data_IF_616685215365
#
_entry.id   IF_616685215365
#
_cell.length_a   1.000
_cell.length_b   1.000
_cell.length_c   1.000
_cell.angle_alpha   90.00
_cell.angle_beta   90.00
_cell.angle_gamma   90.00
#
_symmetry.space_group_name_H-M   'P 1'
#
loop_
_entity.id
_entity.type
_entity.pdbx_description
1 polymer ?
#
# COMPACT_ATOMS: atom_id res chain seq x y z
N UNK A 1 -7.65 -19.10 -23.05
CA UNK A 1 -7.65 -19.79 -21.64
C UNK A 1 -8.87 -18.56 -20.42
N UNK A 2 -9.29 -18.89 -20.06
CA UNK A 2 -10.40 -18.29 -19.33
C UNK A 2 -9.43 -17.94 -17.81
N UNK A 3 -9.12 -16.58 -17.78
CA UNK A 3 -9.31 -15.87 -16.22
C UNK A 3 -10.38 -15.72 -15.55
N UNK A 4 -10.43 -16.91 -14.54
CA UNK A 4 -11.57 -16.59 -13.59
C UNK A 4 -10.98 -15.42 -12.64
N UNK A 5 -11.76 -14.64 -12.62
CA UNK A 5 -11.90 -13.50 -11.85
C UNK A 5 -12.23 -14.28 -10.55
N UNK A 6 -11.14 -14.62 -9.54
CA UNK A 6 -10.99 -15.19 -8.07
C UNK A 6 -12.54 -14.37 -7.37
N UNK A 7 -12.59 -14.75 -6.49
CA UNK A 7 -14.42 -14.17 -5.54
C UNK A 7 -13.40 -13.45 -4.68
N UNK A 8 -13.82 -12.15 -4.80
CA UNK A 8 -13.33 -11.45 -3.75
C UNK A 8 -13.54 -11.94 -2.26
N UNK A 9 -13.10 -11.34 -0.77
CA UNK A 9 -13.59 -11.68 0.07
C UNK A 9 -14.62 -11.20 0.54
N UNK A 10 -15.44 -11.89 1.26
CA UNK A 10 -16.92 -11.50 1.41
C UNK A 10 -17.03 -10.58 2.47
N UNK A 11 -16.15 -10.57 3.69
CA UNK A 11 -16.55 -9.96 5.16
C UNK A 11 -15.59 -8.55 4.95
N UNK A 12 -16.30 -7.84 5.69
CA UNK A 12 -16.10 -6.53 5.51
C UNK A 12 -14.21 -6.07 6.14
N UNK A 13 -13.79 -6.55 7.05
CA UNK A 13 -12.40 -6.33 6.80
C UNK A 13 -10.86 -6.46 5.92
N UNK A 14 -11.33 -7.83 5.44
CA UNK A 14 -10.81 -8.41 4.25
C UNK A 14 -10.99 -7.46 2.69
N UNK A 15 -12.02 -7.12 2.73
CA UNK A 15 -12.49 -6.33 1.61
C UNK A 15 -12.08 -4.68 1.68
N UNK A 16 -11.92 -4.47 3.33
CA UNK A 16 -11.56 -2.81 3.32
C UNK A 16 -9.75 -3.10 2.94
N UNK A 17 -9.27 -4.42 3.28
CA UNK A 17 -7.57 -4.52 2.99
C UNK A 17 -7.73 -4.25 1.24
N UNK A 18 -8.22 -4.95 0.56
CA UNK A 18 -8.19 -5.15 -1.21
C UNK A 18 -8.52 -4.19 -1.61
N UNK A 19 -9.34 -3.38 -0.67
CA UNK A 19 -9.85 -2.19 -1.34
C UNK A 19 -8.52 -0.95 -0.94
N UNK A 20 -7.64 -0.98 -0.06
CA UNK A 20 -6.34 -0.33 0.07
C UNK A 20 -5.52 -0.78 -0.80
N UNK A 21 -5.30 -2.34 -1.27
CA UNK A 21 -4.60 -2.75 -2.11
C UNK A 21 -4.58 -1.60 -3.57
N UNK A 22 -5.69 -1.26 -3.94
CA UNK A 22 -6.39 -1.07 -5.27
C UNK A 22 -5.83 0.68 -4.94
N UNK A 23 -6.27 1.17 -3.95
CA UNK A 23 -5.72 2.69 -3.83
C UNK A 23 -4.45 3.12 -4.06
N UNK A 24 -3.55 2.17 -2.92
CA UNK A 24 -2.16 2.69 -3.27
C UNK A 24 -1.75 2.18 -4.80
N UNK A 25 -1.68 1.48 -4.88
CA UNK A 25 -1.50 1.30 -6.58
C UNK A 25 -1.88 1.96 -7.49
N UNK A 26 -2.69 2.62 -6.97
CA UNK A 26 -3.70 3.89 -7.77
C UNK A 26 -2.85 5.18 -7.84
N UNK A 27 -2.31 5.49 -6.28
CA UNK A 27 -1.46 6.07 -6.04
C UNK A 27 -0.36 6.56 -6.31
N UNK A 28 0.76 5.46 -6.46
CA UNK A 28 1.78 5.24 -7.37
C UNK A 28 1.65 5.51 -8.68
N UNK A 29 0.31 5.02 -9.53
CA UNK A 29 0.24 5.37 -10.95
C UNK A 29 0.16 6.53 -10.72
N UNK A 30 -0.91 7.53 -9.89
CA UNK A 30 -0.64 9.03 -10.02
C UNK A 30 0.71 9.39 -10.23
N UNK A 31 1.61 9.11 -9.60
CA UNK A 31 3.24 9.69 -9.50
C UNK A 31 3.70 9.58 -10.63
N UNK A 32 3.53 8.12 -11.19
CA UNK A 32 4.22 7.85 -12.26
C UNK A 32 3.45 8.44 -13.63
N UNK A 33 2.39 9.21 -13.53
CA UNK A 33 1.51 10.18 -14.69
C UNK A 33 2.65 11.20 -14.43
N UNK A 34 2.42 11.66 -13.13
CA UNK A 34 3.35 12.99 -12.94
C UNK A 34 5.02 13.31 -13.83
N UNK A 35 5.36 11.43 -13.39
CA UNK A 35 6.98 11.67 -14.02
C UNK A 35 6.92 11.87 -15.50
N UNK A 36 5.64 11.63 -16.11
CA UNK A 36 5.70 11.66 -17.66
C UNK A 36 5.31 12.75 -18.15
N UNK A 37 4.27 13.23 -17.37
CA UNK A 37 3.52 14.48 -18.05
C UNK A 37 4.29 15.65 -18.03
N UNK A 38 4.90 15.72 -16.74
CA UNK A 38 5.22 17.05 -16.44
C UNK A 38 6.18 17.83 -17.11
N UNK A 39 6.40 18.80 -17.11
CA UNK A 39 7.39 19.42 -17.73
C UNK A 39 8.83 19.40 -17.17
N UNK A 40 9.66 19.07 -18.34
CA UNK A 40 11.37 18.67 -17.90
C UNK A 40 11.94 20.27 -16.91
N UNK A 41 11.55 21.16 -16.97
CA UNK A 41 12.27 22.30 -17.16
C UNK A 41 11.56 22.94 -15.57
N UNK A 42 10.36 22.63 -15.07
CA UNK A 42 9.79 22.97 -14.16
C UNK A 42 8.37 21.87 -13.65
N UNK A 43 7.86 22.13 -11.96
CA UNK A 43 6.97 21.49 -11.75
C UNK A 43 6.18 22.31 -11.71
N UNK A 44 4.83 22.97 -12.33
CA UNK A 44 4.09 23.62 -12.55
C UNK A 44 3.43 23.28 -11.30
N UNK A 45 2.28 23.92 -10.78
CA UNK A 45 0.92 24.07 -9.81
C UNK A 45 0.01 22.57 -10.04
N UNK A 46 -0.09 22.38 -10.86
CA UNK A 46 -1.44 21.41 -11.33
C UNK A 46 -0.94 19.95 -11.11
N UNK A 47 0.79 19.75 -11.40
CA UNK A 47 1.57 18.77 -11.06
C UNK A 47 2.12 18.47 -9.66
N UNK A 48 2.46 19.24 -9.35
CA UNK A 48 3.04 20.14 -7.71
C UNK A 48 1.88 19.53 -6.59
N UNK A 49 0.60 19.60 -7.42
CA UNK A 49 -0.82 19.44 -6.66
C UNK A 49 -1.00 18.27 -6.37
N UNK A 50 -0.77 17.18 -7.91
CA UNK A 50 -0.47 15.87 -7.58
C UNK A 50 0.10 15.05 -7.29
N UNK A 51 1.63 15.54 -7.04
CA UNK A 51 2.30 15.15 -6.61
C UNK A 51 2.41 14.56 -5.00
N UNK A 52 2.08 16.04 -4.26
CA UNK A 52 1.97 16.32 -3.46
C UNK A 52 0.53 15.60 -2.51
N UNK A 53 -0.24 15.34 -3.21
CA UNK A 53 -1.54 14.95 -2.83
C UNK A 53 -1.32 12.95 -2.90
N UNK A 54 -0.74 12.23 -3.98
CA UNK A 54 -0.71 11.18 -3.77
C UNK A 54 1.17 10.82 -2.73
N UNK A 55 1.98 11.71 -2.51
CA UNK A 55 2.52 11.01 -1.40
C UNK A 55 1.91 11.27 -0.11
N UNK A 56 1.19 12.27 0.14
CA UNK A 56 0.63 12.63 1.30
C UNK A 56 -0.13 11.14 1.70
N UNK A 57 -0.80 10.97 0.40
CA UNK A 57 -1.82 9.52 0.61
C UNK A 57 -1.08 8.46 1.28
N UNK A 58 -0.08 7.92 0.36
CA UNK A 58 0.64 6.63 0.47
C UNK A 58 1.15 6.89 2.02
N UNK A 59 1.73 8.24 2.46
CA UNK A 59 2.31 8.35 3.73
C UNK A 59 1.65 7.67 5.31
N UNK A 60 0.42 8.04 5.03
CA UNK A 60 -0.62 8.07 5.41
C UNK A 60 -0.99 6.72 5.42
N UNK A 61 -1.18 5.89 4.69
CA UNK A 61 -2.02 4.69 4.16
C UNK A 61 -1.60 3.50 4.31
N UNK A 62 -0.01 3.78 3.39
CA UNK A 62 0.78 2.24 3.14
C UNK A 62 0.88 1.93 4.89
N UNK A 63 1.34 2.65 5.70
CA UNK A 63 1.91 1.86 7.31
C UNK A 63 0.64 1.77 7.90
N UNK A 64 -0.83 2.47 7.62
CA UNK A 64 -1.51 1.75 8.34
C UNK A 64 -2.19 0.24 7.93
N UNK A 65 -1.85 0.26 6.54
CA UNK A 65 -2.35 -1.06 6.39
C UNK A 65 -1.66 -1.87 6.67
N UNK A 66 -0.29 -1.66 6.54
CA UNK A 66 0.68 -3.17 6.91
C UNK A 66 0.45 -3.23 8.28
N UNK A 67 0.02 -2.03 9.27
CA UNK A 67 0.14 -2.13 11.19
C UNK A 67 -1.68 -2.42 10.93
N UNK A 68 -2.92 -2.91 10.17
CA UNK A 68 -3.83 -3.24 10.31
C UNK A 68 -3.39 -4.97 9.69
N UNK A 69 -2.54 -5.41 9.16
CA UNK A 69 -2.14 -6.56 8.99
C UNK A 69 -1.51 -7.10 10.49
N UNK A 70 -0.72 -6.80 10.88
CA UNK A 70 0.63 -7.01 11.49
C UNK A 70 -0.15 -6.82 12.91
N UNK A 71 -1.05 -6.20 13.21
CA UNK A 71 -1.33 -5.99 14.50
C UNK A 71 -2.91 -6.74 14.86
N UNK A 72 -3.60 -6.37 13.86
CA UNK A 72 -5.04 -7.01 14.05
C UNK A 72 -5.22 -8.82 13.24
N UNK A 73 -4.80 -9.31 12.11
CA UNK A 73 -5.18 -9.96 11.10
C UNK A 73 -4.53 -10.98 11.66
N UNK A 74 -2.48 -10.93 11.42
CA UNK A 74 -1.59 -11.77 11.78
C UNK A 74 -2.00 -12.47 13.16
N UNK A 75 -1.75 -11.80 14.14
CA UNK A 75 -2.09 -13.01 15.09
C UNK A 75 -3.49 -13.81 15.39
N UNK A 76 -4.38 -13.40 14.96
CA UNK A 76 -5.08 -14.90 14.43
C UNK A 76 -4.89 -15.89 14.06
N UNK A 77 -4.11 -15.85 13.28
CA UNK A 77 -3.99 -16.60 12.59
C UNK A 77 -2.74 -17.61 12.63
N UNK A 78 -1.56 -17.05 13.66
CA UNK A 78 -0.46 -17.48 13.93
C UNK A 78 -0.44 -19.38 14.43
N UNK A 79 -1.93 -19.57 14.90
CA UNK A 79 -1.86 -20.71 15.28
C UNK A 79 -2.07 -21.78 14.36
N UNK A 80 -2.31 -21.83 12.85
CA UNK A 80 -2.40 -22.31 12.16
C UNK A 80 -1.00 -22.11 11.47
N UNK A 81 0.23 -23.59 11.48
CA UNK A 81 1.12 -23.27 10.80
C UNK A 81 1.69 -23.08 9.19
N UNK A 82 0.58 -23.23 8.24
CA UNK A 82 1.00 -22.87 7.30
C UNK A 82 0.37 -21.41 7.02
N UNK A 83 -0.85 -21.12 7.80
CA UNK A 83 -0.52 -19.20 7.73
C UNK A 83 0.58 -18.92 8.41
N UNK A 84 0.91 -19.39 9.76
CA UNK A 84 2.73 -18.43 10.06
C UNK A 84 3.44 -18.64 8.77
N UNK A 85 4.01 -19.74 8.13
CA UNK A 85 4.83 -19.16 6.57
C UNK A 85 4.51 -18.35 5.87
N UNK A 86 3.48 -18.06 5.60
CA UNK A 86 2.86 -17.09 4.69
C UNK A 86 2.81 -15.77 5.45
N UNK A 87 2.31 -15.80 6.65
CA UNK A 87 3.18 -14.48 7.22
C UNK A 87 4.14 -14.21 7.68
N UNK A 88 5.09 -14.92 7.77
CA UNK A 88 6.38 -14.76 7.82
C UNK A 88 7.31 -14.19 6.20
N UNK A 89 7.01 -14.57 5.26
CA UNK A 89 6.84 -14.51 3.60
C UNK A 89 6.56 -12.80 4.05
N UNK A 90 5.26 -12.10 4.40
CA UNK A 90 4.35 -11.14 4.44
C UNK A 90 5.21 -9.90 5.06
N UNK A 91 5.83 -10.98 6.50
CA UNK A 91 6.29 -9.77 6.97
C UNK A 91 7.74 -8.87 6.55
N UNK A 92 8.48 -10.20 5.76
CA UNK A 92 9.49 -9.61 5.01
C UNK A 92 8.87 -8.66 3.71
N UNK A 93 8.63 -8.88 3.23
CA UNK A 93 7.62 -8.09 2.14
C UNK A 93 7.53 -7.02 2.80
N UNK A 94 7.09 -6.43 3.82
CA UNK A 94 6.52 -5.59 4.93
C UNK A 94 7.93 -4.69 4.95
N UNK A 95 8.85 -5.05 5.00
CA UNK A 95 10.11 -4.09 5.71
C UNK A 95 10.76 -3.91 4.09
N UNK A 96 10.43 -4.90 3.38
CA UNK A 96 11.29 -4.48 1.71
C UNK A 96 10.34 -3.18 0.64
N UNK A 97 8.89 -3.14 1.37
CA UNK A 97 7.90 -2.55 0.90
C UNK A 97 8.20 -0.73 1.60
N UNK A 98 8.32 -0.87 2.83
CA UNK A 98 8.69 -0.22 3.31
C UNK A 98 9.51 0.67 2.89
N UNK A 99 11.06 -0.03 2.77
CA UNK A 99 12.17 0.81 1.92
C UNK A 99 11.93 1.02 0.55
N UNK A 100 11.57 0.60 -0.09
CA UNK A 100 10.43 1.42 -1.14
C UNK A 100 9.92 2.48 -1.15
N UNK A 101 8.83 2.61 -0.53
CA UNK A 101 8.08 3.30 -0.18
C UNK A 101 8.45 4.92 0.31
N UNK A 102 9.29 4.64 1.59
CA UNK A 102 10.78 5.52 2.00
C UNK A 102 11.36 6.16 0.71
N UNK A 103 11.92 5.34 -0.04
CA UNK A 103 12.73 6.04 -1.25
C UNK A 103 11.86 6.46 -1.97
N UNK A 104 10.48 6.48 -2.44
CA UNK A 104 9.16 6.92 -3.00
C UNK A 104 9.12 8.37 -2.33
N UNK A 105 8.61 8.51 -1.13
CA UNK A 105 8.76 9.60 -0.10
C UNK A 105 9.89 10.69 -0.82
N UNK A 106 10.96 10.11 -0.66
CA UNK A 106 12.36 10.75 -0.86
C UNK A 106 12.47 11.86 -1.98
N UNK A 107 12.15 10.87 -3.01
CA UNK A 107 12.50 11.40 -4.58
C UNK A 107 11.48 12.47 -4.75
N UNK A 108 10.15 12.12 -4.21
CA UNK A 108 8.61 13.09 -4.50
C UNK A 108 9.13 13.65 -3.61
N UNK A 109 9.55 14.12 -2.36
CA UNK A 109 10.04 15.20 -1.87
C UNK A 109 11.15 16.11 -2.34
N UNK A 110 11.78 15.71 -2.62
CA UNK A 110 13.13 16.34 -3.90
C UNK A 110 12.63 17.22 -4.28
N UNK A 111 11.78 16.36 -5.17
CA UNK A 111 11.28 16.96 -6.29
C UNK A 111 10.28 18.38 -6.22
N UNK A 112 9.28 17.77 -5.43
CA UNK A 112 8.46 19.00 -4.87
C UNK A 112 9.12 20.73 -4.05
N UNK A 113 10.55 20.28 -3.19
CA UNK A 113 11.11 20.79 -2.72
C UNK A 113 12.02 21.61 -3.81
N UNK A 114 12.71 21.33 -4.29
CA UNK A 114 13.62 22.06 -6.07
C UNK A 114 12.52 22.56 -6.93
N UNK A 115 11.33 22.37 -7.09
CA UNK A 115 10.41 22.56 -8.45
C UNK A 115 10.92 21.87 -9.41
N UNK A 116 11.95 21.21 -9.48
CA UNK A 116 12.78 20.49 -10.77
C UNK A 116 13.97 19.45 -10.44
N UNK A 117 13.95 18.60 -10.97
CA UNK A 117 14.92 17.56 -11.37
C UNK A 117 14.99 17.44 -12.57
N UNK A 118 16.78 16.91 -12.69
CA UNK A 118 16.92 16.16 -14.10
C UNK A 118 16.66 15.25 -14.59
N UNK A 119 16.78 15.03 -16.00
CA UNK A 119 16.43 13.68 -16.66
C UNK A 119 16.70 12.38 -15.96
N UNK A 120 18.26 12.03 -15.50
CA UNK A 120 18.69 11.17 -14.85
C UNK A 120 17.60 10.96 -14.02
N UNK A 121 17.45 11.75 -12.80
CA UNK A 121 16.80 11.47 -11.89
C UNK A 121 15.38 11.41 -11.07
N UNK A 122 14.54 11.87 -12.72
CA UNK A 122 13.59 11.64 -13.13
C UNK A 122 13.41 10.07 -13.44
N UNK A 123 14.48 9.38 -14.65
CA UNK A 123 14.32 8.27 -14.95
C UNK A 123 14.64 7.01 -13.83
N UNK A 124 15.48 7.46 -12.35
CA UNK A 124 15.58 6.75 -11.55
C UNK A 124 14.51 6.75 -10.63
N UNK A 125 13.78 8.17 -10.43
CA UNK A 125 12.49 7.95 -9.67
C UNK A 125 11.26 6.97 -10.50
N UNK A 126 11.50 6.97 -11.81
CA UNK A 126 10.36 6.58 -12.63
C UNK A 126 10.34 4.63 -12.38
N UNK A 127 11.89 4.48 -12.36
CA UNK A 127 12.07 2.87 -12.01
C UNK A 127 11.65 2.84 -10.56
N UNK A 128 11.82 3.50 -9.33
CA UNK A 128 11.70 3.25 -8.46
C UNK A 128 10.25 3.02 -7.96
N UNK A 129 9.49 3.75 -8.73
CA UNK A 129 7.99 3.26 -9.29
C UNK A 129 7.31 2.62 -9.77
N UNK A 130 8.25 1.87 -10.42
CA UNK A 130 7.87 0.48 -11.55
C UNK A 130 7.99 -0.61 -10.66
N UNK A 131 9.33 -0.36 -9.86
CA UNK A 131 9.92 -1.49 -9.01
C UNK A 131 9.25 -2.07 -7.81
N UNK A 132 8.45 -0.66 -7.10
CA UNK A 132 7.69 -0.57 -5.86
C UNK A 132 6.17 -0.85 -6.40
N UNK A 133 5.52 -0.53 -7.38
CA UNK A 133 4.15 -1.17 -8.41
C UNK A 133 4.52 -2.93 -8.40
N UNK A 134 5.37 -3.41 -8.84
CA UNK A 134 5.55 -4.73 -9.08
C UNK A 134 5.84 -5.76 -7.96
N UNK A 135 6.77 -4.90 -6.91
CA UNK A 135 7.27 -5.49 -5.34
C UNK A 135 5.03 -5.71 -4.68
N UNK A 136 4.53 -4.17 -4.85
CA UNK A 136 3.46 -4.29 -4.00
C UNK A 136 2.74 -5.14 -4.89
N UNK A 137 2.17 -5.96 -6.59
CA UNK A 137 1.61 -6.67 -6.90
C UNK A 137 1.38 -8.38 -6.17
N UNK A 138 3.44 -8.81 -6.29
CA UNK A 138 3.77 -9.91 -5.58
C UNK A 138 3.21 -10.17 -4.30
N UNK A 139 3.19 -8.68 -3.29
CA UNK A 139 3.07 -9.15 -2.01
C UNK A 139 1.21 -9.32 -1.99
N UNK A 140 0.81 -8.28 -2.19
CA UNK A 140 -0.98 -8.35 -2.44
C UNK A 140 -1.71 -9.61 -2.89
N UNK A 141 -0.78 -9.93 -3.82
CA UNK A 141 -1.46 -11.24 -4.09
C UNK A 141 -1.22 -12.73 -3.61
N UNK A 142 0.01 -12.87 -2.71
CA UNK A 142 -0.06 -14.01 -1.55
C UNK A 142 -0.98 -13.54 -0.58
N UNK A 143 -1.26 -11.96 -0.14
CA UNK A 143 -2.84 -11.82 0.68
C UNK A 143 -3.87 -12.58 0.35
N UNK A 144 -3.99 -11.89 -1.15
CA UNK A 144 -5.37 -12.21 -1.87
C UNK A 144 -5.53 -13.20 -2.10
N UNK A 145 -5.07 -14.29 -2.48
CA UNK A 145 -5.26 -14.95 -3.27
C UNK A 145 -5.02 -16.79 -2.02
N UNK A 146 -4.11 -16.28 -0.92
CA UNK A 146 -3.62 -17.56 -0.58
C UNK A 146 -3.72 -17.07 1.36
N UNK A 147 -3.83 -15.75 1.83
CA UNK A 147 -3.75 -15.47 3.29
C UNK A 147 -5.23 -14.99 3.53
N UNK A 148 -6.12 -14.39 3.17
CA UNK A 148 -7.33 -13.78 3.06
C UNK A 148 -8.30 -14.81 2.69
N UNK A 149 -7.91 -15.72 1.92
CA UNK A 149 -8.94 -16.68 1.66
C UNK A 149 -8.97 -17.61 2.99
N UNK A 150 -7.87 -17.95 3.28
CA UNK A 150 -7.21 -18.97 5.00
C UNK A 150 -8.26 -18.21 5.86
N UNK A 151 -7.82 -16.92 5.93
CA UNK A 151 -8.43 -16.21 7.22
C UNK A 151 -9.83 -16.39 7.03
N UNK A 152 -10.32 -15.90 6.02
CA UNK A 152 -12.28 -16.32 6.05
C UNK A 152 -12.85 -17.46 5.90
N UNK A 153 -11.68 -18.47 5.59
CA UNK A 153 -12.01 -19.87 6.25
C UNK A 153 -11.53 -20.04 7.52
N UNK A 154 -11.24 -19.70 8.72
CA UNK A 154 -10.15 -20.20 9.76
C UNK A 154 -11.15 -19.12 11.06
N UNK A 155 -11.32 -17.95 10.70
CA UNK A 155 -11.84 -16.90 11.72
C UNK A 155 -13.29 -16.57 12.07
N UNK A 156 -13.68 -16.79 13.01
CA UNK A 156 -15.14 -16.82 13.76
C UNK A 156 -15.76 -14.80 13.23
N UNK A 157 -16.81 -15.31 13.36
CA UNK A 157 -17.55 -13.84 12.87
C UNK A 157 -17.31 -12.94 13.90
N UNK A 158 -16.68 -13.28 15.02
CA UNK A 158 -16.66 -12.23 16.25
C UNK A 158 -15.26 -11.50 15.92
N UNK A 159 -14.26 -12.08 15.41
CA UNK A 159 -12.96 -12.20 15.25
C UNK A 159 -12.40 -11.44 14.25
N UNK A 160 -13.81 -11.60 13.24
CA UNK A 160 -13.98 -10.23 11.73
C UNK A 160 -14.27 -9.32 12.19
N UNK A 161 -15.32 -8.91 13.72
CA UNK A 161 -15.82 -7.51 13.71
C UNK A 161 -14.55 -7.15 14.66
N UNK A 162 -13.97 -7.78 15.45
CA UNK A 162 -13.16 -7.68 15.89
C UNK A 162 -11.84 -6.95 15.28
N UNK A 163 -11.45 -7.04 14.29
CA UNK A 163 -10.51 -6.72 13.20
C UNK A 163 -10.84 -5.56 12.78
N UNK A 164 -12.17 -5.68 12.49
CA UNK A 164 -12.59 -4.28 11.81
C UNK A 164 -12.81 -2.92 12.78
N UNK A 165 -13.24 -3.25 13.91
CA UNK A 165 -13.17 -1.94 15.05
C UNK A 165 -11.60 -2.02 15.61
N UNK A 166 -10.85 -2.41 15.32
CA UNK A 166 -9.29 -1.98 15.80
C UNK A 166 -8.88 -1.19 14.54
N UNK A 167 -9.11 -1.77 13.59
CA UNK A 167 -8.63 -1.14 12.15
C UNK A 167 -9.36 0.39 11.85
N UNK A 168 -10.79 0.36 12.04
CA UNK A 168 -11.66 1.74 11.96
C UNK A 168 -10.87 2.72 12.97
N UNK A 169 -10.57 2.01 14.37
CA UNK A 169 -9.70 3.39 15.49
C UNK A 169 -8.41 3.26 15.02
N UNK A 170 -7.73 2.20 14.31
CA UNK A 170 -6.41 2.61 14.63
C UNK A 170 -6.34 4.07 12.80
N UNK A 171 -7.13 3.60 11.81
CA UNK A 171 -7.26 5.02 10.54
C UNK A 171 -7.35 6.02 11.01
N UNK A 172 -8.57 6.02 11.85
CA UNK A 172 -9.30 7.30 12.16
C UNK A 172 -8.05 8.56 13.59
N UNK A 173 -7.19 7.45 13.92
CA UNK A 173 -5.92 8.34 15.20
C UNK A 173 -5.06 8.71 13.44
N UNK A 174 -4.35 7.91 12.81
CA UNK A 174 -3.54 8.16 11.54
C UNK A 174 -3.59 9.22 10.87
N UNK A 175 -5.13 9.25 10.90
CA UNK A 175 -5.53 10.30 10.05
C UNK A 175 -6.01 11.86 11.18
N UNK A 176 -6.08 11.65 12.16
CA UNK A 176 -6.07 13.06 13.32
C UNK A 176 -4.38 13.53 13.39
N UNK A 177 -3.60 12.67 13.33
CA UNK A 177 -2.33 12.77 13.53
C UNK A 177 -1.30 13.82 11.84
N UNK A 178 -2.06 13.62 11.55
CA UNK A 178 -1.73 14.04 10.02
C UNK A 178 -2.64 15.27 9.89
N UNK A 179 -3.36 15.95 10.13
CA UNK A 179 -4.47 16.72 10.07
C UNK A 179 -3.81 18.09 11.23
N UNK A 180 -2.85 17.83 11.80
CA UNK A 180 -1.30 18.54 12.98
C UNK A 180 -0.59 19.03 12.11
#
# INVERSE_FOLDING_TARGET
MNIQAQPRPRCAPLRQLCECHRQIQESLRKLHDVILEAPLCALPPPYKKRLRGALDFLRIVVPGHMLDEELSLFPRLRIDPFAEMIISELKRDHQRLGTLFQSVETYGQEWLRRSQIDGERRAEFRLLIIKTLNALKTHNRIEEQRLFPLAYGRLEPEDLHQIEQEMASRRSRLRSLCLQ
#
